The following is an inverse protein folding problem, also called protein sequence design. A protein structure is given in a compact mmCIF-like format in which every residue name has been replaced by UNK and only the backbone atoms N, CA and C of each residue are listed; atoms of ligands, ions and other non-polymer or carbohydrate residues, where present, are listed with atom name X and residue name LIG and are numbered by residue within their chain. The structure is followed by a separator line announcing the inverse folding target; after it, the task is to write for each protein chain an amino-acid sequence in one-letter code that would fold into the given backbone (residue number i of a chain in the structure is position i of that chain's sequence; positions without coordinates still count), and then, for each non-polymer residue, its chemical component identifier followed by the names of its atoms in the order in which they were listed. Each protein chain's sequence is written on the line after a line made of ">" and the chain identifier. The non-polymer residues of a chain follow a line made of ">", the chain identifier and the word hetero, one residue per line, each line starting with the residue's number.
data_IF_002866944737
#
_entry.id   IF_002866944737
#
_cell.length_a   1.000
_cell.length_b   1.000
_cell.length_c   1.000
_cell.angle_alpha   90.00
_cell.angle_beta   90.00
_cell.angle_gamma   90.00
#
_symmetry.space_group_name_H-M   'P 1'
#
loop_
_entity.id
_entity.type
_entity.pdbx_description
1 polymer ?
#
# COMPACT_ATOMS: atom_id res chain seq x y z
N UNK A 1 10.29 37.62 -15.40
CA UNK A 1 10.58 36.70 -15.84
C UNK A 1 10.48 35.46 -15.22
N UNK A 2 9.69 34.39 -15.42
CA UNK A 2 9.91 33.32 -14.68
C UNK A 2 11.14 32.34 -15.02
N UNK A 3 11.93 32.25 -13.98
CA UNK A 3 13.06 31.73 -14.55
C UNK A 3 12.57 29.97 -14.08
N UNK A 4 12.41 29.34 -15.19
CA UNK A 4 11.83 28.09 -15.50
C UNK A 4 13.28 27.24 -14.67
N UNK A 5 13.48 26.59 -13.21
CA UNK A 5 14.43 25.99 -13.33
C UNK A 5 14.36 24.16 -13.80
N UNK A 6 14.35 24.35 -14.92
CA UNK A 6 14.35 22.71 -15.02
C UNK A 6 15.54 22.36 -14.89
N UNK A 7 15.17 21.52 -13.62
CA UNK A 7 16.56 20.69 -12.81
C UNK A 7 16.23 19.20 -14.23
N UNK A 8 17.54 19.47 -15.00
CA UNK A 8 17.54 17.93 -15.22
C UNK A 8 17.80 17.28 -14.51
N UNK A 9 17.35 16.18 -14.15
CA UNK A 9 17.19 15.05 -13.30
C UNK A 9 16.61 14.04 -14.16
N UNK A 10 17.38 12.97 -14.05
CA UNK A 10 17.36 12.06 -15.35
C UNK A 10 17.19 10.29 -14.41
N UNK A 11 16.55 9.16 -14.46
CA UNK A 11 16.44 8.39 -14.58
C UNK A 11 17.22 7.37 -15.45
N UNK A 12 18.20 6.58 -14.68
CA UNK A 12 19.31 5.99 -15.80
C UNK A 12 19.18 4.64 -15.84
N UNK A 13 19.58 4.28 -16.45
CA UNK A 13 19.22 2.48 -16.86
C UNK A 13 20.87 2.32 -17.35
N UNK A 14 21.57 1.43 -16.47
CA UNK A 14 22.82 1.10 -16.68
C UNK A 14 23.95 1.67 -17.06
N UNK A 15 23.66 3.14 -16.05
CA UNK A 15 24.71 4.45 -15.93
C UNK A 15 24.28 5.43 -17.42
N UNK A 16 23.22 4.99 -18.07
CA UNK A 16 23.11 6.06 -19.56
C UNK A 16 21.97 6.31 -19.38
N UNK A 17 21.42 7.66 -19.52
CA UNK A 17 20.06 8.50 -19.52
C UNK A 17 19.02 7.26 -20.58
N UNK A 18 18.24 6.74 -19.70
CA UNK A 18 16.78 5.87 -20.90
C UNK A 18 16.27 7.07 -21.92
N UNK A 19 16.75 6.45 -23.41
CA UNK A 19 16.10 7.12 -24.28
C UNK A 19 15.70 6.12 -25.47
N UNK A 20 14.41 5.94 -25.98
CA UNK A 20 13.97 5.04 -26.79
C UNK A 20 14.55 5.42 -28.36
N UNK A 21 15.13 6.73 -28.45
CA UNK A 21 15.57 6.34 -29.85
C UNK A 21 17.03 6.10 -29.66
N UNK A 22 17.88 5.97 -28.98
CA UNK A 22 18.97 5.38 -28.69
C UNK A 22 19.19 3.92 -28.57
N UNK A 23 18.53 3.24 -28.44
CA UNK A 23 17.88 1.75 -27.83
C UNK A 23 18.14 1.80 -26.25
N UNK A 24 18.28 2.62 -25.25
CA UNK A 24 18.66 2.43 -23.88
C UNK A 24 17.48 2.36 -23.26
N UNK A 25 17.63 1.07 -22.25
CA UNK A 25 15.97 0.91 -21.52
C UNK A 25 15.10 -0.35 -22.73
N UNK A 26 14.09 -0.82 -21.92
CA UNK A 26 13.07 -0.82 -22.40
C UNK A 26 12.04 -0.33 -22.71
N UNK A 27 11.11 0.12 -23.81
CA UNK A 27 9.72 0.62 -24.39
C UNK A 27 8.36 0.32 -23.09
N UNK A 28 8.22 1.12 -22.80
CA UNK A 28 6.88 1.08 -21.87
C UNK A 28 5.89 -0.13 -21.96
N UNK A 29 5.94 -0.09 -23.93
CA UNK A 29 4.85 -1.60 -23.94
C UNK A 29 5.64 -3.15 -23.33
N UNK A 30 6.94 -2.91 -23.59
CA UNK A 30 8.16 -4.22 -23.01
C UNK A 30 7.56 -4.29 -21.57
N UNK A 31 7.62 -3.12 -20.90
CA UNK A 31 7.52 -3.28 -19.58
C UNK A 31 5.92 -3.73 -18.95
N UNK A 32 4.87 -3.35 -19.94
CA UNK A 32 3.35 -3.31 -19.43
C UNK A 32 3.39 -4.67 -19.87
N UNK A 33 4.11 -5.76 -20.95
CA UNK A 33 4.05 -6.54 -21.19
C UNK A 33 4.07 -8.05 -19.87
N UNK A 34 4.86 -7.67 -19.09
CA UNK A 34 5.74 -8.26 -18.50
C UNK A 34 5.28 -7.87 -16.60
N UNK A 35 5.11 -6.46 -16.70
CA UNK A 35 4.71 -5.77 -15.39
C UNK A 35 3.23 -5.67 -15.24
N UNK A 36 2.54 -5.65 -14.21
CA UNK A 36 1.82 -5.01 -13.48
C UNK A 36 1.62 -4.01 -13.24
N UNK A 37 0.95 -2.77 -13.91
CA UNK A 37 1.16 -1.00 -14.34
C UNK A 37 1.84 -0.76 -12.92
N UNK A 38 0.54 -1.10 -11.94
CA UNK A 38 0.63 -0.70 -10.62
C UNK A 38 2.21 -0.82 -9.65
N UNK A 39 2.59 -1.67 -10.11
CA UNK A 39 4.21 -2.33 -9.59
C UNK A 39 5.04 -1.50 -10.35
N UNK A 40 4.90 -1.51 -11.57
CA UNK A 40 5.71 -0.66 -12.74
C UNK A 40 6.04 1.28 -11.91
N UNK A 41 4.66 1.39 -11.76
CA UNK A 41 4.45 2.83 -11.07
C UNK A 41 5.38 3.09 -10.28
N UNK A 42 5.03 2.11 -8.93
CA UNK A 42 6.05 1.92 -7.86
C UNK A 42 6.98 1.70 -7.84
N UNK A 43 7.69 0.99 -8.87
CA UNK A 43 8.97 0.86 -8.78
C UNK A 43 9.58 2.30 -9.46
N UNK A 44 8.64 2.51 -10.36
CA UNK A 44 9.45 4.18 -10.87
C UNK A 44 8.77 5.80 -10.05
N UNK A 45 8.07 5.38 -9.32
CA UNK A 45 7.83 6.24 -7.76
C UNK A 45 9.33 6.45 -7.58
N UNK A 46 9.43 5.05 -7.04
CA UNK A 46 10.74 4.70 -5.76
C UNK A 46 11.79 5.19 -6.20
N UNK A 47 12.40 5.39 -7.41
CA UNK A 47 13.31 6.31 -8.03
C UNK A 47 13.07 6.97 -8.52
N UNK A 48 12.56 8.44 -8.41
CA UNK A 48 11.80 9.54 -8.90
C UNK A 48 13.24 9.93 -8.47
N UNK A 49 14.46 11.17 -9.32
CA UNK A 49 15.22 11.61 -9.47
C UNK A 49 14.86 13.12 -8.59
N UNK A 50 14.23 13.16 -7.52
CA UNK A 50 14.02 14.64 -7.05
C UNK A 50 15.06 15.11 -6.28
N UNK A 51 16.59 14.83 -6.03
CA UNK A 51 17.79 15.06 -5.88
C UNK A 51 18.52 15.14 -6.39
N UNK A 52 18.86 14.17 -7.56
CA UNK A 52 19.83 13.46 -7.53
C UNK A 52 19.55 12.67 -9.07
N UNK A 53 20.17 12.50 -10.11
CA UNK A 53 20.03 11.55 -10.55
C UNK A 53 19.88 9.65 -9.93
N UNK A 54 19.03 9.24 -10.63
CA UNK A 54 18.91 8.04 -10.09
C UNK A 54 18.59 6.42 -10.80
N UNK A 55 19.81 5.79 -10.77
CA UNK A 55 19.93 4.40 -11.21
C UNK A 55 18.85 3.59 -10.96
N UNK A 56 17.81 3.10 -11.89
CA UNK A 56 16.51 1.87 -11.86
C UNK A 56 17.39 0.93 -12.44
N UNK A 57 17.41 -0.22 -12.09
CA UNK A 57 17.62 -2.02 -12.50
C UNK A 57 16.53 -2.87 -12.46
N UNK A 58 16.20 -3.23 -13.45
CA UNK A 58 15.29 -4.36 -13.53
C UNK A 58 15.39 -5.45 -12.25
N UNK A 59 16.48 -5.93 -11.71
CA UNK A 59 16.94 -6.57 -10.48
C UNK A 59 16.24 -6.00 -9.16
N UNK A 60 16.63 -4.61 -9.24
CA UNK A 60 15.68 -4.03 -8.26
C UNK A 60 14.21 -3.76 -8.24
N UNK A 61 13.34 -3.48 -9.62
CA UNK A 61 12.10 -3.59 -9.61
C UNK A 61 11.92 -4.80 -9.14
N UNK A 62 12.50 -5.51 -9.69
CA UNK A 62 11.88 -7.27 -9.23
C UNK A 62 12.00 -7.25 -7.72
N UNK A 63 13.12 -6.84 -7.21
CA UNK A 63 13.27 -6.87 -5.73
C UNK A 63 12.10 -6.00 -4.69
N UNK A 64 11.47 -4.87 -5.09
CA UNK A 64 10.79 -4.21 -4.77
C UNK A 64 9.28 -4.64 -4.97
N UNK A 65 8.92 -5.10 -5.78
CA UNK A 65 7.93 -5.86 -6.39
C UNK A 65 7.55 -6.76 -5.25
N UNK A 66 8.51 -8.12 -5.35
CA UNK A 66 8.72 -9.40 -4.21
C UNK A 66 8.76 -9.01 -2.49
N UNK A 67 9.21 -8.46 -2.55
CA UNK A 67 9.57 -7.74 -1.08
C UNK A 67 8.61 -6.57 -0.44
N UNK A 68 8.66 -5.67 -1.46
CA UNK A 68 7.60 -4.46 -0.88
C UNK A 68 5.94 -4.52 -1.02
N UNK A 69 5.57 -4.86 -2.32
CA UNK A 69 4.51 -5.30 -3.00
C UNK A 69 3.67 -6.32 -2.61
N UNK A 70 4.66 -7.88 -3.12
CA UNK A 70 4.05 -9.31 -2.97
C UNK A 70 4.42 -9.38 -1.21
N UNK A 71 5.20 -9.36 -0.59
CA UNK A 71 5.01 -9.98 0.73
C UNK A 71 4.80 -9.16 1.83
N UNK A 72 5.54 -7.41 1.53
CA UNK A 72 4.52 -6.40 2.83
C UNK A 72 3.16 -6.45 2.73
N UNK A 73 3.07 -5.60 1.64
CA UNK A 73 1.52 -5.25 0.73
C UNK A 73 0.25 -6.67 0.95
N UNK A 74 0.77 -6.83 -0.26
CA UNK A 74 0.13 -8.14 -0.46
C UNK A 74 -0.72 -9.39 0.33
N UNK A 75 0.44 -9.55 0.68
CA UNK A 75 0.47 -10.74 2.16
C UNK A 75 -0.29 -10.23 3.27
N UNK A 76 -0.48 -8.69 3.62
CA UNK A 76 -0.92 -8.57 4.71
C UNK A 76 -2.47 -8.12 4.56
N UNK A 77 -2.84 -8.16 3.19
CA UNK A 77 -4.22 -7.77 2.29
C UNK A 77 -4.88 -9.27 2.54
N UNK A 78 -3.86 -10.45 1.97
CA UNK A 78 -5.19 -11.89 1.97
C UNK A 78 -5.11 -11.97 2.96
N UNK A 79 -3.80 -12.09 3.96
CA UNK A 79 -3.89 -12.48 5.73
C UNK A 79 -4.74 -12.18 6.29
N UNK A 80 -5.37 -11.01 6.53
CA UNK A 80 -6.57 -10.19 6.75
C UNK A 80 -7.68 -10.65 6.15
N UNK A 81 -7.83 -10.76 4.93
CA UNK A 81 -9.16 -11.25 4.12
C UNK A 81 -9.17 -12.41 4.71
N UNK A 82 -8.25 -12.93 4.50
CA UNK A 82 -8.12 -14.99 4.26
C UNK A 82 -8.86 -15.45 6.21
N UNK A 83 -8.04 -14.53 6.63
CA UNK A 83 -8.44 -14.46 7.98
C UNK A 83 -10.27 -14.10 8.65
N UNK A 84 -10.48 -12.79 8.46
CA UNK A 84 -12.02 -12.56 8.47
C UNK A 84 -13.10 -13.80 7.65
N UNK A 85 -12.92 -14.18 6.53
CA UNK A 85 -13.49 -14.86 6.25
C UNK A 85 -13.52 -16.51 6.43
N UNK A 86 -12.63 -16.88 6.48
CA UNK A 86 -12.33 -18.23 7.14
C UNK A 86 -12.82 -18.83 8.77
N UNK A 87 -12.64 -17.60 9.56
CA UNK A 87 -13.41 -17.64 10.89
C UNK A 87 -14.61 -17.15 11.66
N UNK A 88 -15.48 -15.85 10.21
CA UNK A 88 -16.27 -14.91 10.43
C UNK A 88 -16.80 -14.76 9.14
N UNK A 89 -18.83 -15.39 9.21
CA UNK A 89 -19.00 -15.33 7.91
C UNK A 89 -19.40 -13.72 7.68
N UNK A 90 -19.15 -12.80 8.57
CA UNK A 90 -19.00 -11.27 8.24
C UNK A 90 -18.10 -10.47 9.36
N UNK A 91 -18.14 -9.49 8.81
CA UNK A 91 -17.53 -8.53 9.44
C UNK A 91 -17.92 -7.98 10.83
N UNK A 92 -17.57 -8.57 11.69
CA UNK A 92 -18.38 -8.57 13.40
C UNK A 92 -18.33 -6.98 14.02
N UNK A 93 -19.31 -6.94 14.34
CA UNK A 93 -19.57 -5.79 15.22
C UNK A 93 -18.63 -5.96 16.61
N UNK A 94 -18.26 -4.66 16.64
CA UNK A 94 -17.30 -4.09 17.47
C UNK A 94 -17.72 -3.33 19.11
N UNK A 95 -17.52 -4.24 20.00
CA UNK A 95 -17.72 -3.66 21.31
C UNK A 95 -16.58 -2.97 21.97
N UNK A 96 -15.53 -3.22 22.43
CA UNK A 96 -14.59 -2.40 22.85
C UNK A 96 -13.32 -2.32 22.21
N UNK A 97 -12.67 -1.03 21.97
CA UNK A 97 -11.35 -0.70 21.63
C UNK A 97 -10.45 -0.76 23.06
N UNK A 98 -9.37 -1.05 22.76
CA UNK A 98 -8.17 -1.34 23.75
C UNK A 98 -7.07 -0.58 23.24
N UNK A 99 -6.29 -0.27 23.89
CA UNK A 99 -5.24 0.73 23.48
C UNK A 99 -4.44 0.81 22.34
N UNK A 100 -4.05 -0.60 22.36
CA UNK A 100 -3.31 -0.90 20.86
C UNK A 100 -4.09 -0.49 19.81
N UNK A 101 -4.92 -0.79 19.90
CA UNK A 101 -5.75 -0.79 18.12
C UNK A 101 -6.04 0.79 18.14
N UNK A 102 -6.43 1.55 19.32
CA UNK A 102 -6.65 2.72 19.45
C UNK A 102 -5.12 3.69 18.64
N UNK A 103 -3.75 3.31 19.56
CA UNK A 103 -2.48 3.76 18.70
C UNK A 103 -2.60 3.45 17.61
N UNK A 104 -2.95 2.73 16.84
CA UNK A 104 -2.64 2.36 15.66
C UNK A 104 -3.56 2.85 14.96
N UNK A 105 -5.24 3.13 14.83
CA UNK A 105 -5.97 4.40 14.51
C UNK A 105 -5.42 5.77 14.42
N UNK A 106 -5.27 6.05 15.97
CA UNK A 106 -4.81 7.67 15.58
C UNK A 106 -3.52 7.70 14.98
N UNK A 107 -2.50 6.79 14.51
CA UNK A 107 -1.22 6.78 13.70
C UNK A 107 -1.89 7.14 12.33
N UNK A 108 -2.51 5.93 12.19
CA UNK A 108 -3.43 5.87 10.47
C UNK A 108 -3.82 6.91 10.44
N UNK A 109 -4.89 8.08 11.20
CA UNK A 109 -5.45 9.12 10.98
C UNK A 109 -4.25 10.29 10.81
N UNK A 110 -3.55 9.97 11.51
CA UNK A 110 -2.10 11.08 11.40
C UNK A 110 -1.49 11.62 10.09
N UNK A 111 -1.28 10.36 9.95
CA UNK A 111 -0.50 9.95 8.35
C UNK A 111 -1.54 10.74 7.30
N UNK A 112 -2.41 11.06 6.89
CA UNK A 112 -2.85 11.24 5.92
C UNK A 112 -2.38 12.85 5.90
N UNK A 113 -1.90 13.87 7.37
CA UNK A 113 -1.37 14.95 7.05
C UNK A 113 0.01 15.10 6.74
N UNK A 114 0.67 13.93 7.24
CA UNK A 114 1.94 13.70 6.77
C UNK A 114 1.98 13.46 5.33
N UNK A 115 2.06 12.46 4.74
CA UNK A 115 1.81 11.84 3.62
C UNK A 115 1.58 13.03 2.83
N UNK A 116 0.15 14.14 2.93
CA UNK A 116 -0.58 15.01 2.34
C UNK A 116 0.29 15.83 2.12
N UNK A 117 0.81 16.44 2.87
CA UNK A 117 1.97 17.42 3.30
C UNK A 117 3.43 17.22 2.33
N UNK A 118 3.75 15.58 2.14
CA UNK A 118 4.79 15.23 1.26
C UNK A 118 4.54 15.16 -0.39
N UNK A 119 3.60 15.18 -0.69
CA UNK A 119 2.61 15.20 -1.77
C UNK A 119 2.47 16.79 -2.23
N UNK A 120 2.38 17.49 -1.46
CA UNK A 120 1.93 19.10 -2.10
C UNK A 120 3.25 19.18 -2.57
N UNK A 121 4.30 19.15 -1.28
CA UNK A 121 5.58 19.80 -1.33
C UNK A 121 6.57 18.90 -2.75
N UNK A 122 5.68 18.19 -3.75
CA UNK A 122 6.02 17.38 -4.78
C UNK A 122 7.26 16.34 -4.50
N UNK A 123 7.56 16.01 -2.95
CA UNK A 123 8.56 14.77 -2.76
C UNK A 123 8.07 13.47 -2.48
N UNK A 124 7.61 12.84 -3.82
CA UNK A 124 6.64 11.53 -3.89
C UNK A 124 7.20 10.16 -3.44
N UNK A 125 8.71 10.81 -4.00
CA UNK A 125 9.47 9.34 -3.11
C UNK A 125 9.50 9.02 -1.97
N UNK A 126 9.40 10.45 -1.17
CA UNK A 126 9.36 10.02 0.34
C UNK A 126 7.56 9.84 1.25
N UNK A 127 6.83 10.59 0.30
CA UNK A 127 5.51 10.45 0.59
C UNK A 127 5.58 8.79 -0.30
N UNK A 128 6.21 7.80 -1.07
CA UNK A 128 5.73 7.14 -1.17
C UNK A 128 6.39 5.96 0.25
N UNK A 129 7.60 6.19 0.41
CA UNK A 129 8.20 5.38 1.41
C UNK A 129 7.14 5.88 3.12
N UNK A 130 6.80 6.94 2.98
CA UNK A 130 5.77 6.73 4.56
C UNK A 130 4.55 6.04 4.70
N UNK A 131 3.60 5.69 3.09
CA UNK A 131 2.77 5.42 2.81
C UNK A 131 3.24 3.88 3.17
N UNK A 132 4.33 3.32 2.90
CA UNK A 132 4.78 1.74 3.08
C UNK A 132 5.43 1.89 4.39
N UNK A 133 5.57 2.66 5.45
CA UNK A 133 6.10 3.05 6.46
C UNK A 133 5.02 2.33 7.14
N UNK A 134 3.39 3.07 6.75
CA UNK A 134 2.46 2.79 7.59
C UNK A 134 1.73 1.20 7.41
N UNK A 135 2.18 0.75 6.35
CA UNK A 135 1.73 -0.73 5.69
C UNK A 135 2.55 -1.46 6.70
N UNK A 136 3.88 -1.12 6.93
CA UNK A 136 4.99 -2.24 8.06
C UNK A 136 4.23 -1.97 9.41
N UNK A 137 3.24 -0.44 10.13
CA UNK A 137 3.17 -0.94 10.88
C UNK A 137 1.84 -1.99 10.73
N UNK A 138 1.11 -1.69 10.18
CA UNK A 138 0.20 -2.78 10.13
C UNK A 138 0.68 -4.52 10.50
N UNK A 139 1.42 -4.23 9.72
CA UNK A 139 2.36 -5.83 9.94
C UNK A 139 2.66 -6.21 11.11
N UNK A 140 2.91 -5.02 11.93
CA UNK A 140 3.76 -4.97 13.26
C UNK A 140 2.37 -4.65 14.47
N UNK A 141 1.80 -4.39 14.08
CA UNK A 141 0.44 -4.84 15.17
C UNK A 141 -0.10 -6.14 15.05
N UNK A 142 -0.29 -6.44 14.10
CA UNK A 142 -0.84 -8.03 13.21
C UNK A 142 -0.08 -9.02 14.22
N UNK A 143 1.58 -8.86 14.09
CA UNK A 143 2.70 -9.64 14.38
C UNK A 143 2.33 -9.51 16.21
N UNK A 144 2.08 -8.49 16.82
CA UNK A 144 1.82 -8.14 17.88
C UNK A 144 0.64 -8.84 19.18
N UNK A 145 -0.53 -8.47 17.76
CA UNK A 145 -1.82 -8.96 18.38
C UNK A 145 -1.67 -10.69 18.11
N UNK A 146 -1.59 -11.25 17.24
CA UNK A 146 -1.60 -12.17 16.82
C UNK A 146 -2.86 -13.56 16.95
N UNK A 147 -3.79 -12.45 15.72
CA UNK A 147 -5.23 -12.97 15.74
C UNK A 147 -5.48 -14.32 15.49
N UNK A 148 -4.54 -14.99 14.57
CA UNK A 148 -4.78 -16.37 14.45
C UNK A 148 -4.27 -17.17 15.72
N UNK A 149 -3.95 -16.70 16.99
CA UNK A 149 -3.79 -17.16 17.84
C UNK A 149 -4.79 -17.00 19.03
N UNK A 150 -5.10 -15.72 19.26
CA UNK A 150 -6.34 -14.85 20.06
C UNK A 150 -7.99 -15.61 19.48
N UNK A 151 -7.81 -15.69 18.11
CA UNK A 151 -9.43 -16.14 18.49
C UNK A 151 -9.78 -18.08 18.73
N UNK A 152 -8.23 -18.65 19.40
CA UNK A 152 -8.76 -20.01 20.14
C UNK A 152 -8.82 -19.62 21.60
N UNK A 153 -9.10 -18.64 22.00
CA UNK A 153 -9.44 -18.23 23.34
C UNK A 153 -10.59 -16.85 23.68
N UNK A 154 -10.36 -16.12 22.48
CA UNK A 154 -11.11 -14.56 22.79
C UNK A 154 -11.80 -14.42 21.47
N UNK A 155 -12.51 -15.30 20.59
CA UNK A 155 -13.34 -15.28 19.38
C UNK A 155 -13.78 -13.48 18.83
N UNK A 156 -13.81 -12.75 20.25
CA UNK A 156 -14.51 -11.28 19.95
C UNK A 156 -13.38 -10.60 19.81
N UNK A 157 -12.51 -10.51 20.56
CA UNK A 157 -11.03 -10.18 20.88
C UNK A 157 -10.22 -10.06 19.59
N UNK A 158 -10.26 -11.32 18.72
CA UNK A 158 -9.49 -11.68 17.60
C UNK A 158 -10.49 -10.75 16.44
N UNK A 159 -12.25 -10.47 16.82
CA UNK A 159 -12.70 -10.27 15.41
C UNK A 159 -12.30 -8.56 15.80
N UNK A 160 -12.26 -8.41 16.91
CA UNK A 160 -11.65 -6.92 17.01
C UNK A 160 -10.51 -6.50 16.80
N UNK A 161 -9.51 -7.50 16.39
CA UNK A 161 -8.07 -7.00 16.31
C UNK A 161 -8.02 -7.15 14.15
N UNK A 162 -8.79 -8.25 14.03
CA UNK A 162 -8.94 -8.14 12.41
C UNK A 162 -9.83 -6.85 11.82
N UNK A 163 -10.84 -6.73 12.71
CA UNK A 163 -11.65 -4.85 12.42
C UNK A 163 -10.84 -3.94 12.03
N UNK A 164 -9.71 -3.53 13.42
CA UNK A 164 -9.08 -2.89 13.01
C UNK A 164 -7.90 -2.62 12.19
N UNK A 165 -7.60 -3.75 11.57
CA UNK A 165 -6.52 -4.38 10.56
C UNK A 165 -6.83 -3.98 9.53
N UNK A 166 -7.86 -4.18 9.22
CA UNK A 166 -9.10 -4.00 7.77
C UNK A 166 -9.39 -2.28 7.67
N UNK A 167 -9.97 -1.61 8.90
CA UNK A 167 -9.51 0.01 8.64
C UNK A 167 -8.35 0.64 8.57
N UNK A 168 -7.34 -0.18 8.77
CA UNK A 168 -5.82 0.28 8.59
C UNK A 168 -5.45 -0.11 7.18
N UNK A 169 -5.73 -1.41 7.03
CA UNK A 169 -5.62 -1.24 5.52
C UNK A 169 -6.60 -0.54 4.11
N UNK A 170 -8.04 -0.80 4.81
CA UNK A 170 -8.49 0.72 3.97
C UNK A 170 -7.80 2.24 3.74
N UNK A 171 -7.41 2.53 5.11
CA UNK A 171 -6.40 3.89 5.05
C UNK A 171 -4.61 3.93 4.47
N UNK A 172 -4.13 2.65 4.27
CA UNK A 172 -3.44 2.29 3.32
C UNK A 172 -3.25 2.26 2.00
N UNK A 173 -4.85 1.87 1.51
CA UNK A 173 -4.67 1.80 0.35
C UNK A 173 -5.21 3.30 -0.39
N UNK A 174 -5.54 3.86 0.37
CA UNK A 174 -6.28 5.79 0.34
C UNK A 174 -5.04 6.30 0.22
N UNK A 175 -3.77 5.88 0.84
CA UNK A 175 -2.44 6.51 0.98
C UNK A 175 -1.51 6.61 0.00
N UNK A 176 -1.47 4.57 -0.56
CA UNK A 176 -1.12 4.22 -1.84
C UNK A 176 -1.51 4.97 -3.11
N UNK A 177 -3.37 4.95 -2.99
CA UNK A 177 -3.80 5.52 -4.01
C UNK A 177 -3.05 5.61 -5.64
N UNK A 178 -2.11 7.34 -4.93
CA UNK A 178 -1.55 8.47 -5.99
C UNK A 178 -0.52 7.45 -6.83
N UNK A 179 -0.11 6.42 -6.22
CA UNK A 179 1.15 5.63 -6.94
C UNK A 179 0.27 4.49 -8.17
N UNK A 180 -0.08 3.63 -7.30
CA UNK A 180 -1.31 2.72 -7.30
C UNK A 180 -2.72 2.48 -7.69
N UNK A 181 -3.25 3.48 -8.33
CA UNK A 181 -4.80 3.84 -7.82
C UNK A 181 -4.98 2.21 -8.21
N UNK A 182 -4.94 1.28 -9.35
CA UNK A 182 -5.46 0.42 -9.75
C UNK A 182 -5.72 -1.19 -8.61
N UNK A 183 -4.68 -1.37 -8.20
CA UNK A 183 -4.57 -2.55 -6.80
C UNK A 183 -5.09 -1.72 -5.72
N UNK A 184 -5.18 -0.44 -5.38
CA UNK A 184 -6.23 0.69 -3.88
C UNK A 184 -7.38 0.21 -4.48
N UNK A 185 -8.29 0.76 -5.89
CA UNK A 185 -8.99 0.45 -6.02
C UNK A 185 -9.96 -0.83 -5.85
N UNK A 186 -8.77 -1.98 -6.37
CA UNK A 186 -9.54 -3.38 -5.81
C UNK A 186 -9.36 -3.41 -4.84
N UNK A 187 -8.67 -3.28 -3.72
CA UNK A 187 -8.95 -3.33 -1.72
C UNK A 187 -9.61 -2.60 -1.19
N UNK A 188 -10.03 -1.53 -1.64
CA UNK A 188 -11.13 -0.35 -1.18
C UNK A 188 -12.51 -0.84 -1.97
N UNK A 189 -12.34 -1.64 -2.78
CA UNK A 189 -13.90 -1.77 -3.43
C UNK A 189 -14.27 -3.09 -3.04
N UNK A 190 -13.50 -3.92 -2.68
CA UNK A 190 -14.24 -5.08 -1.28
C UNK A 190 -14.07 -4.95 -0.36
N UNK A 191 -13.70 -4.27 0.36
CA UNK A 191 -13.92 -3.20 1.86
C UNK A 191 -15.42 -2.24 2.05
N UNK A 192 -16.18 -3.01 2.42
CA UNK A 192 -17.65 -2.23 2.77
C UNK A 192 -17.21 -0.98 3.50
N UNK A 193 -17.55 -0.30 3.05
CA UNK A 193 -17.65 0.94 3.89
C UNK A 193 -18.97 2.16 4.54
N UNK A 194 -18.94 2.43 5.77
CA UNK A 194 -20.26 3.54 6.09
C UNK A 194 -19.52 4.86 5.60
N UNK A 195 -18.60 4.95 5.41
CA UNK A 195 -17.98 6.69 4.88
C UNK A 195 -17.22 6.52 3.69
N UNK A 196 -17.33 7.09 3.14
CA UNK A 196 -16.40 7.40 1.83
C UNK A 196 -15.46 8.49 1.58
N UNK A 197 -14.77 8.80 2.61
CA UNK A 197 -13.39 10.15 2.82
C UNK A 197 -12.55 8.88 1.80
N UNK A 198 -11.81 9.64 0.51
CA UNK A 198 -11.21 9.48 -0.14
C UNK A 198 -9.64 9.90 0.29
N UNK A 199 -9.70 10.62 1.30
CA UNK A 199 -8.31 10.99 2.00
C UNK A 199 -8.52 11.10 3.53
N UNK A 200 -8.74 10.26 4.44
CA UNK A 200 -9.06 9.98 5.41
C UNK A 200 -9.73 8.57 6.19
N UNK A 201 -9.37 8.44 7.52
CA UNK A 201 -9.90 7.14 7.90
C UNK A 201 -11.68 6.94 7.04
N UNK A 202 -11.62 6.06 6.94
CA UNK A 202 -13.06 5.14 6.81
C UNK A 202 -13.64 4.08 7.82
N UNK A 203 -14.91 4.20 8.80
CA UNK A 203 -15.74 3.24 9.11
C UNK A 203 -15.99 2.38 8.53
N UNK A 204 -15.51 0.97 8.41
CA UNK A 204 -16.01 -0.35 7.95
C UNK A 204 -17.24 -0.46 8.49
N UNK A 205 -18.23 -1.02 7.54
CA UNK A 205 -19.45 -1.55 7.69
C UNK A 205 -19.72 -2.92 8.51
N UNK A 206 -20.31 -2.81 9.66
CA UNK A 206 -20.16 -4.46 10.29
C UNK A 206 -21.41 -5.00 9.43
N UNK A 207 -21.73 -6.66 10.29
CA UNK A 207 -22.76 -7.07 9.59
C UNK A 207 -23.26 -7.72 8.06
N UNK A 208 -21.67 -7.23 7.42
CA UNK A 208 -21.79 -7.88 6.09
C UNK A 208 -20.55 -8.64 5.78
N UNK A 209 -20.67 -9.42 4.67
CA UNK A 209 -19.41 -10.22 3.82
C UNK A 209 -18.55 -9.76 3.13
N UNK A 210 -17.08 -9.87 3.75
CA UNK A 210 -16.51 -9.25 3.19
C UNK A 210 -15.97 -10.09 2.11
N UNK A 211 -15.84 -8.83 0.75
CA UNK A 211 -15.96 -9.69 -0.60
C UNK A 211 -14.58 -10.60 -0.95
N UNK A 212 -14.56 -11.54 -1.85
CA UNK A 212 -12.97 -11.78 -2.39
C UNK A 212 -12.46 -10.45 -2.90
N UNK A 213 -10.96 -10.87 -2.47
CA UNK A 213 -10.10 -10.26 -3.39
C UNK A 213 -8.76 -11.19 -3.82
N UNK A 214 -8.55 -11.25 -5.24
CA UNK A 214 -7.35 -11.82 -5.80
C UNK A 214 -6.08 -11.46 -5.44
N UNK A 215 -5.25 -12.18 -6.03
CA UNK A 215 -3.76 -11.67 -5.53
C UNK A 215 -3.65 -10.05 -6.04
N UNK A 216 -3.39 -9.38 -5.41
CA UNK A 216 -2.53 -7.32 -5.99
C UNK A 216 -1.60 -8.08 -6.95
N UNK A 217 -0.74 -8.68 -6.58
CA UNK A 217 0.47 -8.84 -6.99
C UNK A 217 0.88 -9.88 -7.37
N UNK A 218 1.86 -10.05 -8.68
CA UNK A 218 2.36 -11.35 -8.71
C UNK A 218 4.10 -11.65 -8.22
N UNK A 219 4.36 -12.57 -8.03
CA UNK A 219 6.18 -12.48 -7.89
C UNK A 219 6.93 -12.88 -9.08
N UNK A 220 7.48 -12.61 -9.21
CA UNK A 220 9.07 -12.80 -10.45
C UNK A 220 9.79 -13.74 -9.81
N UNK A 221 10.01 -14.82 -10.40
CA UNK A 221 10.96 -15.83 -10.23
C UNK A 221 12.57 -14.85 -9.76
#
# INVERSE_FOLDING_TARGET
>A
QRQMCIRDRYILVKGEKASASRGVGKTLQEYLDQWNPDALRYALASALPEQSDTEISEDEMIRRNNEELVAAWGNLVQRVFTQIQNNFSKISEIDETVEVDKKLLKEMSESYDIVGQLIEKVELKAALQESMRYVSKVNGYLNETEPWKVIKEDEKRAARILYTALEAIDSCANLLYPFMPSTSDLVRSAIPRETENLWGLNKIKTGVELKEIGLLFNKFD
#
